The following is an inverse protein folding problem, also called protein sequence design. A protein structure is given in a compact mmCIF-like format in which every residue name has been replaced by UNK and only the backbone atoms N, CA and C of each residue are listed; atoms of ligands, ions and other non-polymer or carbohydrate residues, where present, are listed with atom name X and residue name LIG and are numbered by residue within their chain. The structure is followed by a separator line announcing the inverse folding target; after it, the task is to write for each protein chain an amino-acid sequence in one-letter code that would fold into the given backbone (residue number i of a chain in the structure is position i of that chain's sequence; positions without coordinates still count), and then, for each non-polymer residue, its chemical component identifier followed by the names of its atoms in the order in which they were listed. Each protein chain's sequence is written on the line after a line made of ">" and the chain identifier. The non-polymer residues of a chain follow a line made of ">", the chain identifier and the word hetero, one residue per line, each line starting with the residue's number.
data_IF_911664486462
#
_entry.id   IF_911664486462
#
_cell.length_a   1.000
_cell.length_b   1.000
_cell.length_c   1.000
_cell.angle_alpha   90.00
_cell.angle_beta   90.00
_cell.angle_gamma   90.00
#
_symmetry.space_group_name_H-M   'P 1'
#
loop_
_entity.id
_entity.type
_entity.pdbx_description
1 polymer ?
#
# COMPACT_ATOMS: atom_id res chain seq x y z
N UNK A 1 24.13 5.97 18.52
CA UNK A 1 23.27 6.41 17.50
C UNK A 1 22.72 5.16 17.39
N UNK A 2 21.36 4.64 17.41
CA UNK A 2 20.67 3.28 18.01
C UNK A 2 20.44 2.96 17.18
N UNK A 3 20.61 1.50 16.41
CA UNK A 3 20.02 0.98 15.32
C UNK A 3 18.54 1.31 15.20
N UNK A 4 18.09 1.58 16.25
CA UNK A 4 16.36 1.70 16.29
C UNK A 4 15.63 3.09 15.54
N UNK A 5 16.59 3.92 15.40
CA UNK A 5 16.37 4.69 14.39
C UNK A 5 16.53 4.62 12.56
N UNK A 6 17.16 3.76 12.84
CA UNK A 6 17.41 3.65 11.39
C UNK A 6 16.00 2.58 10.94
N UNK A 7 15.43 1.81 11.73
CA UNK A 7 14.20 0.71 11.98
C UNK A 7 12.71 0.90 12.29
N UNK A 8 12.44 2.83 12.02
CA UNK A 8 11.38 3.11 11.74
C UNK A 8 10.86 2.51 10.21
N UNK A 9 10.14 1.87 10.23
CA UNK A 9 9.38 1.41 8.76
C UNK A 9 8.77 2.81 8.45
N UNK A 10 8.83 3.70 7.43
CA UNK A 10 8.14 4.78 7.19
C UNK A 10 7.11 2.93 6.12
N UNK A 11 6.06 3.05 7.03
CA UNK A 11 5.35 2.01 6.90
C UNK A 11 4.16 2.86 5.59
N UNK A 12 4.36 2.34 4.69
CA UNK A 12 3.70 2.77 3.51
C UNK A 12 3.59 4.31 3.21
N UNK A 13 3.80 5.44 3.33
CA UNK A 13 3.77 6.92 3.14
C UNK A 13 4.64 6.60 1.68
N UNK A 14 3.79 6.98 0.48
CA UNK A 14 4.15 7.12 -0.70
C UNK A 14 4.47 5.54 -1.34
N UNK A 15 3.68 5.06 -2.51
CA UNK A 15 3.36 4.75 -3.62
C UNK A 15 4.56 3.32 -3.71
N UNK A 16 4.33 2.22 -2.69
CA UNK A 16 4.73 0.86 -2.91
C UNK A 16 3.32 0.31 -3.45
N UNK A 17 3.21 0.04 -4.84
CA UNK A 17 2.25 -0.96 -5.50
C UNK A 17 1.88 -2.25 -4.99
N UNK A 18 2.11 -2.33 -3.62
CA UNK A 18 1.91 -3.46 -2.78
C UNK A 18 -0.11 -3.98 -2.97
N UNK A 19 0.19 -5.29 -3.45
CA UNK A 19 -1.14 -5.70 -3.04
C UNK A 19 -1.09 -6.06 -1.33
N UNK A 20 -2.04 -5.25 -1.17
CA UNK A 20 -2.53 -5.23 0.33
C UNK A 20 -4.60 -6.23 0.44
N UNK A 21 -4.40 -7.09 1.16
CA UNK A 21 -5.45 -8.09 1.17
C UNK A 21 -6.33 -7.20 2.98
N UNK A 22 -7.62 -7.54 2.76
CA UNK A 22 -8.29 -7.42 3.93
C UNK A 22 -8.42 -8.30 5.22
N UNK A 23 -8.53 -7.79 6.22
CA UNK A 23 -8.44 -8.31 7.39
C UNK A 23 -8.84 -9.64 7.20
N UNK A 24 -10.11 -9.61 6.92
CA UNK A 24 -10.35 -11.23 7.09
C UNK A 24 -9.59 -12.02 6.36
N UNK A 25 -9.57 -11.67 4.63
CA UNK A 25 -8.73 -12.63 4.22
C UNK A 25 -6.86 -12.95 4.88
N UNK A 26 -6.55 -11.67 5.33
CA UNK A 26 -5.20 -11.90 6.15
C UNK A 26 -5.69 -13.15 7.46
N UNK A 27 -6.32 -13.21 8.11
CA UNK A 27 -7.31 -13.76 8.80
C UNK A 27 -7.23 -15.40 8.37
N UNK A 28 -7.97 -15.59 7.10
CA UNK A 28 -7.93 -16.63 6.68
C UNK A 28 -6.82 -17.27 6.08
N UNK A 29 -6.26 -16.49 5.46
CA UNK A 29 -4.72 -17.08 5.19
C UNK A 29 -3.74 -17.83 6.27
N UNK A 30 -3.83 -16.97 7.21
CA UNK A 30 -2.84 -17.20 8.76
C UNK A 30 -3.72 -18.51 9.40
N UNK A 31 -4.89 -18.32 9.28
CA UNK A 31 -5.50 -19.98 10.14
C UNK A 31 -5.32 -21.10 9.01
N UNK A 32 -4.96 -21.00 7.79
CA UNK A 32 -4.50 -22.30 6.66
C UNK A 32 -3.33 -22.46 7.61
N UNK A 33 -2.32 -21.58 7.81
CA UNK A 33 -1.03 -21.58 8.26
C UNK A 33 -0.69 -21.96 9.38
N UNK A 34 -2.24 -22.41 10.45
CA UNK A 34 -2.62 -23.10 11.64
C UNK A 34 -2.05 -21.80 12.80
N UNK A 35 -2.04 -20.22 12.18
CA UNK A 35 -1.96 -19.18 13.31
C UNK A 35 -3.62 -19.22 14.03
N UNK A 36 -3.28 -19.12 15.05
CA UNK A 36 -4.77 -18.79 16.14
C UNK A 36 -4.88 -17.40 16.11
N UNK A 37 -6.90 -17.12 15.23
CA UNK A 37 -7.04 -16.10 15.18
C UNK A 37 -8.56 -15.93 15.37
N UNK A 38 -9.26 -15.09 15.57
CA UNK A 38 -10.71 -14.82 15.93
C UNK A 38 -11.41 -15.74 14.82
N UNK A 39 -12.89 -16.60 15.10
CA UNK A 39 -13.55 -16.53 14.35
C UNK A 39 -14.72 -15.37 13.50
N UNK A 40 -14.83 -15.66 12.08
CA UNK A 40 -16.12 -14.55 11.92
C UNK A 40 -16.13 -14.58 10.34
N UNK A 41 -16.70 -13.63 9.93
CA UNK A 41 -17.81 -13.25 9.22
C UNK A 41 -17.83 -12.39 7.93
N UNK A 42 -17.26 -12.53 6.55
CA UNK A 42 -17.46 -11.78 5.39
C UNK A 42 -18.58 -11.27 5.54
N UNK A 43 -19.15 -9.65 5.37
CA UNK A 43 -20.59 -9.14 4.77
C UNK A 43 -20.41 -8.29 4.17
N UNK A 44 -21.29 -8.51 2.84
CA UNK A 44 -21.01 -7.43 1.65
C UNK A 44 -22.12 -6.99 1.48
N UNK A 45 -23.71 -6.96 1.93
CA UNK A 45 -24.68 -6.63 2.14
C UNK A 45 -25.72 -7.03 3.52
N UNK A 46 -26.03 -5.84 3.23
CA UNK A 46 -26.41 -5.42 4.95
C UNK A 46 -27.31 -6.62 5.74
N UNK A 47 -28.27 -6.81 4.62
CA UNK A 47 -29.15 -8.29 5.01
C UNK A 47 -28.62 -9.63 5.79
N UNK A 48 -27.43 -9.78 5.08
CA UNK A 48 -26.64 -11.05 5.85
C UNK A 48 -25.96 -10.80 6.96
N UNK A 49 -26.20 -9.56 7.68
CA UNK A 49 -25.46 -9.36 9.03
C UNK A 49 -25.80 -10.43 9.90
N UNK A 50 -27.09 -10.79 10.31
CA UNK A 50 -28.03 -11.15 11.17
C UNK A 50 -27.52 -12.74 11.03
N UNK A 51 -27.65 -13.43 10.01
CA UNK A 51 -26.78 -14.64 9.80
C UNK A 51 -25.31 -15.12 9.98
N UNK A 52 -24.62 -13.67 9.67
CA UNK A 52 -23.64 -13.84 9.90
C UNK A 52 -22.84 -13.85 10.99
N UNK A 53 -23.60 -12.64 11.79
CA UNK A 53 -23.29 -12.66 13.22
C UNK A 53 -24.09 -14.20 14.18
N UNK A 54 -25.15 -14.95 13.79
CA UNK A 54 -25.99 -16.14 14.69
C UNK A 54 -24.97 -16.94 14.62
N UNK A 55 -24.47 -17.05 13.10
CA UNK A 55 -23.52 -18.13 12.61
C UNK A 55 -21.76 -18.20 13.63
N UNK A 56 -22.06 -17.56 14.44
CA UNK A 56 -20.52 -16.96 15.64
C UNK A 56 -21.38 -17.57 17.48
N UNK A 57 -20.26 -18.11 17.88
CA UNK A 57 -20.25 -18.09 19.46
C UNK A 57 -21.20 -17.29 20.28
N UNK A 58 -20.67 -15.88 20.18
CA UNK A 58 -21.21 -15.10 21.14
C UNK A 58 -20.14 -15.04 22.54
N UNK A 59 -21.11 -14.32 23.70
CA UNK A 59 -22.09 -13.00 23.45
C UNK A 59 -21.68 -11.59 23.06
N UNK A 60 -20.71 -11.33 22.73
CA UNK A 60 -20.07 -10.48 21.99
C UNK A 60 -19.53 -10.66 20.50
N UNK A 61 -20.18 -9.76 19.49
CA UNK A 61 -19.33 -9.45 18.61
C UNK A 61 -18.45 -8.37 18.37
N UNK A 62 -17.71 -8.62 17.51
CA UNK A 62 -16.84 -6.98 16.42
C UNK A 62 -17.40 -6.72 15.06
N UNK A 63 -17.57 -5.79 15.56
CA UNK A 63 -18.34 -5.46 13.83
C UNK A 63 -17.33 -4.12 12.87
N UNK A 64 -16.29 -4.71 12.32
CA UNK A 64 -15.04 -4.35 11.28
C UNK A 64 -15.45 -3.71 10.35
N UNK A 65 -15.50 -2.44 9.77
CA UNK A 65 -15.38 -1.67 8.53
C UNK A 65 -14.00 -2.43 7.90
N UNK A 66 -13.98 -2.76 6.76
CA UNK A 66 -13.27 -3.08 5.68
C UNK A 66 -12.56 -2.55 4.66
N UNK A 67 -11.56 -1.59 5.19
CA UNK A 67 -10.74 -0.79 4.23
C UNK A 67 -9.41 -1.11 4.56
N UNK A 68 -8.24 -0.72 2.85
CA UNK A 68 -7.15 -0.38 3.15
C UNK A 68 -6.53 0.58 3.92
N UNK A 69 -6.85 0.45 5.07
CA UNK A 69 -6.76 2.01 6.00
C UNK A 69 -6.37 1.47 7.61
N UNK A 70 -5.31 1.42 8.44
CA UNK A 70 -4.96 1.80 9.83
C UNK A 70 -6.27 2.49 10.22
N UNK A 71 -5.99 2.42 11.82
CA UNK A 71 -6.83 3.44 12.66
C UNK A 71 -8.39 3.57 12.84
N UNK A 72 -9.07 2.65 11.68
CA UNK A 72 -10.67 2.44 11.60
C UNK A 72 -11.03 2.81 12.86
N UNK A 73 -10.80 2.09 14.47
CA UNK A 73 -11.55 2.37 15.35
C UNK A 73 -11.66 3.50 15.79
N UNK A 74 -10.47 4.66 15.78
CA UNK A 74 -10.86 5.80 15.15
C UNK A 74 -11.27 7.04 14.95
N UNK A 75 -11.96 6.64 13.59
CA UNK A 75 -11.95 7.00 12.12
C UNK A 75 -13.63 7.94 12.48
N UNK A 76 -13.81 8.46 11.39
CA UNK A 76 -15.14 9.56 11.61
C UNK A 76 -15.63 9.32 9.85
N UNK A 77 -16.83 8.37 10.34
CA UNK A 77 -17.99 8.61 9.11
C UNK A 77 -18.15 9.84 8.51
N UNK A 78 -18.25 10.30 6.95
CA UNK A 78 -18.75 11.36 6.69
C UNK A 78 -20.20 11.73 6.63
N UNK A 79 -20.55 10.87 6.62
CA UNK A 79 -22.51 10.75 6.76
C UNK A 79 -22.88 10.33 8.34
N UNK A 80 -23.51 11.35 8.44
CA UNK A 80 -24.05 11.56 10.03
C UNK A 80 -25.19 10.52 10.02
N UNK A 81 -25.89 9.53 9.12
CA UNK A 81 -26.67 8.30 9.60
C UNK A 81 -25.88 6.95 9.87
N UNK A 82 -24.46 7.55 9.86
CA UNK A 82 -23.25 6.26 10.31
C UNK A 82 -23.05 6.45 11.83
N UNK A 83 -23.42 7.68 12.51
CA UNK A 83 -23.32 8.03 13.82
C UNK A 83 -21.78 8.44 14.48
N UNK A 84 -21.36 8.55 15.79
CA UNK A 84 -20.22 9.23 15.93
C UNK A 84 -18.99 8.37 16.33
N UNK A 85 -19.84 6.68 16.06
CA UNK A 85 -18.55 5.70 16.79
C UNK A 85 -18.16 5.18 15.08
N UNK A 86 -16.69 5.03 15.45
CA UNK A 86 -15.98 4.57 14.50
C UNK A 86 -16.16 3.55 13.65
N UNK A 87 -14.90 3.03 12.81
CA UNK A 87 -15.13 1.93 12.27
C UNK A 87 -15.09 0.30 12.52
N UNK A 88 -15.12 0.36 14.48
CA UNK A 88 -14.85 -0.90 14.90
C UNK A 88 -15.73 -0.58 16.10
N UNK A 89 -16.57 -1.84 16.27
CA UNK A 89 -18.14 -1.24 17.28
C UNK A 89 -18.10 -2.73 17.10
N UNK A 90 -18.59 -2.74 18.89
CA UNK A 90 -18.79 -4.12 19.66
C UNK A 90 -20.41 -3.99 19.81
N UNK A 91 -20.88 -5.39 19.42
CA UNK A 91 -22.02 -5.43 19.70
C UNK A 91 -22.47 -6.56 20.47
N UNK A 92 -23.74 -6.34 21.71
CA UNK A 92 -23.64 -7.25 22.38
C UNK A 92 -24.96 -8.30 22.22
N UNK A 93 -25.96 -8.33 20.64
CA UNK A 93 -26.45 -8.82 19.95
C UNK A 93 -26.18 -9.00 18.41
N UNK A 94 -27.23 -10.22 18.28
CA UNK A 94 -27.05 -10.41 17.06
C UNK A 94 -27.98 -9.38 15.64
N UNK A 95 -28.82 -8.49 16.63
CA UNK A 95 -30.01 -7.32 16.14
C UNK A 95 -28.67 -5.96 15.84
N UNK A 96 -27.63 -6.04 17.02
CA UNK A 96 -27.13 -4.43 17.29
C UNK A 96 -25.74 -5.07 16.17
N UNK A 97 -25.60 -5.98 16.20
CA UNK A 97 -24.84 -6.47 14.59
C UNK A 97 -25.18 -6.37 13.64
N UNK A 98 -26.11 -6.54 13.40
CA UNK A 98 -27.11 -5.99 12.17
C UNK A 98 -27.57 -4.70 12.23
N UNK A 99 -27.25 -3.74 13.05
CA UNK A 99 -27.42 -2.46 12.44
C UNK A 99 -26.43 -1.28 12.66
N UNK A 100 -25.24 -1.96 13.52
CA UNK A 100 -23.93 -1.47 13.08
C UNK A 100 -23.33 -1.76 11.65
N UNK A 101 -24.18 -2.90 10.94
CA UNK A 101 -23.77 -3.19 9.62
C UNK A 101 -24.39 -2.31 8.91
N UNK A 102 -25.31 -1.87 8.63
CA UNK A 102 -26.58 -1.02 8.12
C UNK A 102 -26.03 0.22 8.24
N UNK A 103 -25.62 1.07 9.61
CA UNK A 103 -25.24 1.96 9.68
C UNK A 103 -23.63 2.03 9.19
N UNK A 104 -22.75 1.23 9.12
CA UNK A 104 -21.36 1.81 8.54
C UNK A 104 -21.24 1.04 6.81
N UNK A 105 -21.98 0.09 6.44
CA UNK A 105 -21.58 -0.74 4.80
C UNK A 105 -22.12 1.04 3.83
N UNK A 106 -21.82 0.94 2.52
CA UNK A 106 -21.87 1.92 1.77
C UNK A 106 -21.16 3.59 2.45
N UNK A 107 -20.48 3.71 3.71
CA UNK A 107 -20.42 5.05 4.23
C UNK A 107 -19.18 5.44 4.10
N UNK A 108 -18.73 6.44 3.86
CA UNK A 108 -17.19 6.87 4.26
C UNK A 108 -16.83 7.11 4.55
N UNK A 109 -15.46 6.14 5.18
CA UNK A 109 -15.04 5.91 6.87
C UNK A 109 -13.72 7.14 6.58
N UNK A 110 -13.05 8.06 7.25
CA UNK A 110 -11.82 9.06 7.07
C UNK A 110 -11.10 8.71 8.11
N UNK A 111 -9.67 7.91 8.10
CA UNK A 111 -9.27 7.67 9.19
C UNK A 111 -7.59 8.68 8.95
N UNK A 112 -6.31 8.71 9.57
CA UNK A 112 -5.80 9.90 9.77
C UNK A 112 -4.69 8.58 8.39
N UNK A 113 -4.76 7.72 7.89
CA UNK A 113 -4.33 7.00 6.66
C UNK A 113 -4.85 6.94 5.29
N UNK A 114 -6.22 7.54 5.33
CA UNK A 114 -6.78 7.60 4.21
C UNK A 114 -6.80 9.08 3.47
N UNK A 115 -6.21 10.13 4.68
CA UNK A 115 -6.78 11.54 4.72
C UNK A 115 -8.07 11.90 4.31
N UNK A 116 -8.60 13.39 4.39
CA UNK A 116 -9.75 13.68 3.90
C UNK A 116 -10.53 12.96 3.11
N UNK A 117 -10.15 12.03 2.22
CA UNK A 117 -11.00 11.76 0.86
C UNK A 117 -11.99 10.66 1.87
N UNK A 118 -11.39 10.51 2.55
CA UNK A 118 -11.73 8.79 3.01
C UNK A 118 -11.92 7.41 2.27
N UNK A 119 -11.83 6.66 2.74
CA UNK A 119 -12.40 5.32 1.68
C UNK A 119 -13.94 4.77 2.23
N UNK A 120 -14.78 4.56 1.37
CA UNK A 120 -15.95 3.67 1.23
C UNK A 120 -15.82 2.47 1.81
N UNK A 121 -16.84 2.47 2.90
CA UNK A 121 -16.90 0.56 3.49
C UNK A 121 -17.62 -0.40 2.54
N UNK A 122 -17.30 -1.25 2.04
CA UNK A 122 -17.77 -1.38 1.21
C UNK A 122 -18.00 -3.26 1.32
N UNK A 123 -17.54 -3.47 1.98
CA UNK A 123 -17.55 -4.89 3.44
C UNK A 123 -17.18 -4.74 4.87
N UNK A 124 -17.99 -5.78 5.45
CA UNK A 124 -17.87 -5.47 7.14
C UNK A 124 -17.16 -7.00 7.72
N UNK A 125 -16.85 -6.69 8.30
CA UNK A 125 -16.51 -8.01 8.88
C UNK A 125 -16.80 -8.08 10.57
N UNK A 126 -17.67 -9.34 10.34
CA UNK A 126 -18.12 -9.40 11.83
C UNK A 126 -17.13 -10.64 12.36
N UNK A 127 -16.95 -10.49 13.69
CA UNK A 127 -16.09 -11.58 14.63
C UNK A 127 -16.20 -11.87 15.63
N UNK A 128 -15.95 -12.63 16.33
CA UNK A 128 -16.08 -13.23 18.08
C UNK A 128 -15.09 -11.95 18.66
N UNK A 129 -15.65 -11.57 19.54
CA UNK A 129 -15.24 -10.93 20.66
C UNK A 129 -14.18 -11.65 21.02
N UNK A 130 -13.24 -11.35 21.89
CA UNK A 130 -11.84 -12.10 22.75
C UNK A 130 -11.88 -11.14 24.33
N UNK A 131 -11.95 -11.88 24.79
CA UNK A 131 -11.62 -11.64 26.35
C UNK A 131 -10.23 -11.29 26.57
N UNK A 132 -9.74 -10.20 26.38
CA UNK A 132 -8.15 -9.57 26.32
C UNK A 132 -7.67 -9.60 27.59
N UNK A 133 -6.57 -10.15 27.47
CA UNK A 133 -5.57 -9.88 28.91
C UNK A 133 -4.36 -8.74 29.02
N UNK A 134 -4.19 -8.86 27.69
CA UNK A 134 -2.80 -7.73 27.40
C UNK A 134 -2.78 -7.87 25.68
N UNK A 135 -2.37 -6.85 25.32
CA UNK A 135 -2.09 -6.58 24.02
C UNK A 135 -0.47 -6.18 23.35
N UNK A 136 -0.02 -7.20 22.68
CA UNK A 136 1.46 -7.21 22.28
C UNK A 136 1.60 -6.30 20.79
N UNK A 137 2.56 -6.43 20.25
CA UNK A 137 3.01 -5.88 18.52
C UNK A 137 3.88 -6.85 18.25
N UNK A 138 3.65 -7.22 17.04
CA UNK A 138 4.72 -8.47 16.46
C UNK A 138 4.03 -7.83 14.78
N UNK A 139 5.74 -7.80 13.77
CA UNK A 139 5.61 -7.33 12.64
C UNK A 139 7.29 -8.95 12.37
N UNK A 140 6.31 -8.94 11.04
CA UNK A 140 7.80 -9.35 10.20
C UNK A 140 7.92 -8.39 8.66
N UNK A 141 9.19 -8.10 8.52
CA UNK A 141 9.18 -7.28 7.30
C UNK A 141 10.27 -7.74 6.46
N UNK A 142 10.68 -7.76 5.18
CA UNK A 142 11.85 -7.39 4.67
C UNK A 142 12.91 -6.11 4.90
N UNK A 143 13.99 -6.34 5.67
CA UNK A 143 14.78 -5.48 5.59
C UNK A 143 15.57 -5.47 4.41
N UNK A 144 15.17 -4.87 3.60
CA UNK A 144 16.26 -4.41 2.54
C UNK A 144 17.70 -4.41 3.07
N UNK A 145 18.32 -3.51 3.79
CA UNK A 145 19.03 -2.80 4.23
C UNK A 145 19.93 -4.14 4.75
N UNK A 146 19.37 -4.99 5.32
CA UNK A 146 20.40 -6.79 5.68
C UNK A 146 19.91 -7.37 4.56
N UNK A 147 18.85 -7.46 3.68
CA UNK A 147 19.14 -8.36 2.55
C UNK A 147 18.18 -9.73 3.40
N UNK A 148 17.49 -9.41 4.76
CA UNK A 148 16.70 -10.21 6.01
C UNK A 148 15.16 -10.08 5.96
N UNK A 149 15.03 -11.28 6.60
CA UNK A 149 13.41 -10.91 7.46
C UNK A 149 13.60 -10.68 8.52
N UNK A 150 13.42 -9.48 9.21
CA UNK A 150 13.23 -8.86 10.55
C UNK A 150 11.83 -8.83 11.23
N UNK A 151 12.30 -9.56 12.17
CA UNK A 151 11.24 -9.22 13.49
C UNK A 151 11.28 -8.22 14.18
N UNK A 152 9.85 -7.14 14.40
CA UNK A 152 10.15 -6.00 15.36
C UNK A 152 8.58 -7.03 16.30
N UNK A 153 9.12 -6.63 17.76
CA UNK A 153 7.81 -7.16 18.91
C UNK A 153 7.83 -5.65 20.19
N UNK A 154 6.93 -6.16 20.63
CA UNK A 154 6.65 -4.71 21.57
C UNK A 154 5.54 -5.47 22.48
N UNK A 155 5.70 -4.89 23.63
CA UNK A 155 4.96 -5.13 25.00
C UNK A 155 3.64 -4.16 24.81
N UNK A 156 3.48 -3.12 23.52
CA UNK A 156 2.90 -2.08 23.16
C UNK A 156 2.13 -2.32 22.33
N UNK A 157 0.96 -3.22 22.57
CA UNK A 157 0.19 -3.78 21.01
C UNK A 157 -1.00 -2.35 21.40
N UNK A 158 -2.07 -2.71 20.39
CA UNK A 158 -2.96 -1.73 19.94
C UNK A 158 -2.66 -0.48 19.81
N UNK A 159 -1.09 0.24 19.69
CA UNK A 159 -1.27 1.31 19.16
C UNK A 159 -0.46 1.37 18.03
N UNK A 160 0.07 3.24 17.69
CA UNK A 160 0.83 2.76 16.72
C UNK A 160 2.05 3.01 16.73
N UNK A 161 3.01 1.87 16.43
CA UNK A 161 4.12 1.66 16.45
C UNK A 161 5.11 2.60 16.27
N UNK A 162 4.80 3.39 15.32
CA UNK A 162 5.96 4.68 15.47
C UNK A 162 5.90 5.41 16.57
N UNK A 163 4.88 5.65 17.03
CA UNK A 163 4.44 6.56 17.86
C UNK A 163 5.66 5.49 19.62
N UNK A 164 5.31 4.47 19.30
CA UNK A 164 6.37 3.62 20.80
C UNK A 164 7.89 4.10 19.68
N UNK A 165 7.55 4.09 19.37
CA UNK A 165 9.21 4.19 18.14
C UNK A 165 10.18 5.27 19.07
N UNK A 166 9.09 6.25 18.51
CA UNK A 166 9.70 7.66 19.16
C UNK A 166 9.51 7.84 20.38
N UNK A 167 8.90 7.29 21.02
CA UNK A 167 8.70 7.50 22.63
C UNK A 167 9.19 6.92 23.82
N UNK A 168 9.07 5.50 23.27
CA UNK A 168 9.78 4.71 24.18
C UNK A 168 10.54 3.81 23.16
N UNK A 169 11.47 3.93 22.53
CA UNK A 169 11.90 2.53 21.86
C UNK A 169 12.58 1.71 22.76
N UNK A 170 12.80 1.55 24.10
CA UNK A 170 13.51 0.34 24.29
C UNK A 170 12.25 -0.91 24.73
N UNK A 171 10.85 -0.38 24.37
CA UNK A 171 9.74 -1.50 24.36
C UNK A 171 9.88 -2.13 23.29
N UNK A 172 10.90 -1.65 22.12
CA UNK A 172 11.03 -2.29 20.58
C UNK A 172 12.11 -3.17 20.90
N UNK A 173 11.79 -4.70 20.20
CA UNK A 173 13.09 -5.41 20.09
C UNK A 173 12.30 -5.65 18.37
N UNK A 174 13.88 -5.45 17.44
CA UNK A 174 13.80 -6.02 16.42
C UNK A 174 15.46 -7.06 16.40
N UNK A 175 15.33 -7.98 15.11
CA UNK A 175 15.63 -8.85 15.30
C UNK A 175 16.02 -9.39 13.76
N UNK A 176 16.73 -9.74 12.76
CA UNK A 176 16.69 -10.29 11.82
C UNK A 176 17.11 -11.97 11.45
N UNK A 177 16.44 -12.52 11.13
CA UNK A 177 16.83 -14.07 10.22
C UNK A 177 17.09 -14.10 9.49
N UNK A 178 18.63 -14.55 9.39
CA UNK A 178 18.83 -14.89 7.75
C UNK A 178 17.85 -16.19 7.43
N UNK A 179 17.61 -15.25 5.75
CA UNK A 179 17.13 -16.62 5.27
C UNK A 179 17.64 -18.02 4.63
N UNK A 180 19.17 -17.93 4.53
CA UNK A 180 20.00 -19.44 4.21
C UNK A 180 19.65 -19.84 5.51
N UNK A 181 19.60 -20.00 6.77
CA UNK A 181 19.76 -20.29 7.92
C UNK A 181 18.12 -21.06 8.33
N UNK A 182 17.12 -20.08 7.91
CA UNK A 182 15.99 -20.16 8.51
C UNK A 182 15.69 -19.58 9.88
N UNK A 183 14.59 -19.67 9.97
CA UNK A 183 13.55 -19.59 11.46
C UNK A 183 14.02 -21.31 12.13
N UNK A 184 14.50 -20.64 13.73
CA UNK A 184 14.43 -21.98 14.59
C UNK A 184 13.97 -21.12 15.90
N UNK A 185 14.05 -22.38 16.67
CA UNK A 185 13.01 -22.60 17.90
C UNK A 185 13.45 -21.47 18.90
N UNK A 186 14.79 -21.14 18.76
CA UNK A 186 15.37 -20.06 19.54
C UNK A 186 14.46 -18.17 19.40
N UNK A 187 14.53 -18.33 18.14
CA UNK A 187 13.55 -16.82 17.85
C UNK A 187 12.14 -16.78 18.61
N UNK A 188 11.67 -17.93 18.19
CA UNK A 188 10.09 -18.01 18.52
C UNK A 188 10.46 -18.24 20.64
N UNK A 189 11.23 -18.13 21.11
CA UNK A 189 11.58 -18.14 22.39
C UNK A 189 12.16 -16.73 22.83
N UNK A 190 13.06 -15.94 21.84
CA UNK A 190 13.47 -14.48 22.05
C UNK A 190 12.16 -13.82 22.12
N UNK A 191 11.42 -13.69 20.72
CA UNK A 191 9.91 -13.23 20.88
C UNK A 191 9.34 -13.34 22.01
N UNK A 192 8.69 -14.33 22.74
CA UNK A 192 8.35 -14.83 23.81
C UNK A 192 8.98 -14.15 25.07
N UNK A 193 10.18 -14.33 25.79
CA UNK A 193 10.87 -13.67 26.56
C UNK A 193 10.83 -12.01 26.38
N UNK A 194 10.98 -11.22 25.17
CA UNK A 194 10.56 -9.54 24.80
C UNK A 194 9.20 -9.10 25.29
N UNK A 195 8.47 -10.49 24.93
CA UNK A 195 7.14 -9.83 25.14
C UNK A 195 6.26 -10.48 26.72
N UNK A 196 7.28 -10.69 27.53
CA UNK A 196 7.23 -11.19 28.68
C UNK A 196 6.08 -12.32 29.39
N UNK A 197 6.07 -13.10 27.78
CA UNK A 197 5.78 -14.69 28.09
C UNK A 197 6.21 -15.59 28.98
N UNK A 198 5.64 -16.56 29.54
CA UNK A 198 6.12 -17.41 30.27
C UNK A 198 5.44 -19.05 30.12
N UNK A 199 5.60 -19.73 30.93
CA UNK A 199 4.81 -21.29 30.68
C UNK A 199 4.63 -21.84 29.68
N UNK A 200 3.40 -22.32 29.02
CA UNK A 200 2.28 -22.53 27.99
C UNK A 200 2.81 -21.62 26.73
N UNK A 201 2.65 -20.43 27.38
CA UNK A 201 2.30 -19.11 25.97
C UNK A 201 4.07 -19.25 25.39
N UNK A 202 5.17 -19.09 26.07
CA UNK A 202 6.27 -19.36 25.18
C UNK A 202 6.52 -20.57 23.92
N UNK A 203 5.98 -21.93 24.49
CA UNK A 203 5.48 -22.59 23.26
C UNK A 203 4.85 -22.42 22.31
N UNK A 204 3.17 -21.50 22.62
CA UNK A 204 2.51 -21.03 21.64
C UNK A 204 3.20 -19.99 21.05
N UNK A 205 3.74 -19.28 21.66
CA UNK A 205 4.82 -18.28 20.97
C UNK A 205 5.59 -18.72 19.74
N UNK A 206 6.47 -19.89 19.91
CA UNK A 206 7.26 -20.38 19.58
C UNK A 206 6.49 -20.72 18.20
N UNK A 207 5.40 -22.04 18.17
CA UNK A 207 4.68 -22.42 17.13
C UNK A 207 4.20 -21.40 16.67
N UNK A 208 3.71 -20.20 17.02
CA UNK A 208 3.11 -19.15 16.29
C UNK A 208 4.13 -18.52 15.86
N UNK A 209 5.03 -18.31 16.05
CA UNK A 209 6.30 -17.56 15.31
C UNK A 209 6.39 -18.16 13.99
N UNK A 210 7.02 -19.56 14.05
CA UNK A 210 7.13 -20.34 13.36
C UNK A 210 6.19 -20.67 11.85
N UNK A 211 4.84 -20.38 12.28
CA UNK A 211 3.55 -20.54 11.48
C UNK A 211 3.40 -18.94 10.80
N UNK A 212 4.20 -17.94 11.70
CA UNK A 212 3.98 -16.77 10.54
C UNK A 212 4.85 -16.52 9.46
N UNK A 213 6.40 -17.19 10.31
CA UNK A 213 7.53 -17.10 9.38
C UNK A 213 7.41 -17.86 8.22
N UNK A 214 6.86 -19.11 8.64
CA UNK A 214 6.16 -19.87 7.11
C UNK A 214 5.10 -18.92 6.47
N UNK A 215 4.38 -18.75 6.55
CA UNK A 215 3.63 -18.08 5.93
C UNK A 215 4.40 -17.15 5.31
N UNK A 216 5.19 -16.12 5.39
CA UNK A 216 5.46 -14.80 4.95
C UNK A 216 6.35 -15.56 4.14
N UNK A 217 7.23 -16.59 4.33
CA UNK A 217 8.24 -16.84 2.80
C UNK A 217 7.30 -17.54 2.18
N UNK A 218 6.08 -18.25 2.27
CA UNK A 218 5.76 -19.13 1.26
C UNK A 218 4.83 -18.23 0.07
N UNK A 219 4.32 -17.48 0.93
CA UNK A 219 3.55 -16.65 -0.05
C UNK A 219 4.22 -15.11 0.23
N UNK A 220 5.29 -14.97 -0.51
CA UNK A 220 6.19 -13.97 -0.74
C UNK A 220 5.71 -12.39 0.27
N UNK A 221 5.79 -12.51 1.24
CA UNK A 221 5.29 -11.60 2.04
C UNK A 221 5.99 -10.33 1.97
N UNK A 222 5.81 -9.00 1.78
CA UNK A 222 7.16 -8.17 1.65
C UNK A 222 6.05 -7.56 3.72
N UNK A 223 5.82 -7.65 3.81
CA UNK A 223 5.25 -7.16 5.50
C UNK A 223 3.88 -7.75 5.62
N UNK A 224 3.64 -8.51 7.42
CA UNK A 224 3.14 -8.85 7.70
C UNK A 224 2.86 -8.70 9.38
N UNK A 225 2.12 -7.67 9.81
CA UNK A 225 1.97 -6.98 11.05
C UNK A 225 0.60 -7.42 11.73
N UNK A 226 0.53 -8.14 13.03
CA UNK A 226 -0.20 -8.35 13.88
C UNK A 226 -0.10 -7.32 15.40
N UNK A 227 -1.28 -6.48 15.40
CA UNK A 227 -1.64 -5.59 15.75
C UNK A 227 -3.19 -5.51 16.30
N UNK A 228 -3.34 -6.01 16.91
CA UNK A 228 -2.54 -6.70 18.77
C UNK A 228 -2.40 -8.07 17.95
N UNK A 229 -1.35 -8.29 19.05
CA UNK A 229 -1.46 -10.00 19.11
C UNK A 229 -1.60 -9.91 20.55
N UNK A 230 -2.58 -10.92 20.71
CA UNK A 230 -3.78 -10.94 22.18
C UNK A 230 -2.99 -11.67 23.15
N UNK A 231 -2.27 -11.51 24.67
CA UNK A 231 -2.43 -12.87 24.93
C UNK A 231 -4.39 -12.56 26.12
N UNK A 232 -4.66 -14.11 25.97
CA UNK A 232 -6.49 -13.90 26.46
C UNK A 232 -6.66 -14.37 27.89
N UNK A 233 -7.40 -14.00 28.18
CA UNK A 233 -7.77 -14.39 30.14
C UNK A 233 -7.57 -15.89 30.20
N UNK A 234 -7.75 -16.38 29.43
CA UNK A 234 -7.73 -17.66 29.95
C UNK A 234 -6.04 -18.28 29.62
N UNK A 235 -5.06 -17.49 28.85
CA UNK A 235 -3.26 -17.36 28.95
C UNK A 235 -2.94 -18.18 27.53
N UNK A 236 -4.45 -18.28 26.36
CA UNK A 236 -3.78 -18.38 25.05
C UNK A 236 -3.43 -17.28 24.20
N UNK A 237 -2.42 -17.68 22.86
CA UNK A 237 -2.19 -16.18 22.22
C UNK A 237 -3.34 -16.41 21.19
N UNK A 238 -3.72 -15.45 20.55
CA UNK A 238 -4.64 -15.07 19.50
C UNK A 238 -4.31 -13.80 19.06
N UNK A 239 -3.74 -14.23 17.39
CA UNK A 239 -3.48 -12.22 16.67
C UNK A 239 -5.42 -11.82 16.44
N UNK A 240 -5.85 -10.86 16.94
CA UNK A 240 -6.82 -10.02 16.50
C UNK A 240 -7.08 -9.45 15.39
N UNK A 241 -6.48 -8.85 15.01
CA UNK A 241 -5.72 -8.20 13.63
C UNK A 241 -4.95 -8.40 13.09
N UNK A 242 -4.85 -8.40 12.01
CA UNK A 242 -4.04 -8.83 10.86
C UNK A 242 -3.51 -7.94 9.82
N UNK A 243 -2.50 -7.23 9.18
CA UNK A 243 -2.05 -6.51 7.80
C UNK A 243 -1.26 -7.41 7.23
N UNK A 244 -1.31 -7.59 5.72
CA UNK A 244 -0.29 -8.55 5.26
C UNK A 244 0.09 -7.73 3.49
N UNK A 245 0.97 -7.51 3.51
CA UNK A 245 1.59 -6.98 2.26
C UNK A 245 2.43 -8.04 1.73
N UNK A 246 1.97 -7.88 -0.08
CA UNK A 246 3.13 -9.36 -0.73
C UNK A 246 3.89 -8.16 -1.96
N UNK A 247 5.00 -9.00 -2.42
CA UNK A 247 5.80 -8.97 -2.74
C UNK A 247 5.38 -9.06 -4.49
N UNK A 248 5.14 -7.67 -5.69
CA UNK A 248 4.13 -7.65 -5.97
C UNK A 248 5.14 -8.49 -7.56
N UNK A 249 6.23 -8.65 -7.46
CA UNK A 249 7.37 -9.19 -8.27
C UNK A 249 6.89 -10.40 -8.06
N UNK A 250 6.44 -11.32 -7.36
CA UNK A 250 6.24 -12.43 -6.71
C UNK A 250 4.98 -12.86 -7.67
N UNK A 251 3.70 -11.82 -7.43
CA UNK A 251 2.71 -12.22 -7.62
C UNK A 251 2.03 -13.83 -8.66
N UNK A 252 3.01 -13.26 -9.89
CA UNK A 252 2.68 -14.22 -11.12
C UNK A 252 3.04 -15.73 -10.61
N UNK A 253 3.50 -16.07 -9.56
CA UNK A 253 3.00 -17.59 -9.02
C UNK A 253 2.46 -17.41 -7.45
N UNK A 254 1.73 -16.20 -7.05
CA UNK A 254 0.91 -16.40 -5.99
C UNK A 254 -0.83 -16.39 -6.51
N UNK A 255 -0.91 -17.63 -7.36
CA UNK A 255 -2.43 -16.78 -8.04
C UNK A 255 -3.52 -16.81 -6.85
N UNK A 256 -3.23 -17.27 -6.16
CA UNK A 256 -4.61 -17.97 -4.93
C UNK A 256 -4.72 -16.22 -3.86
N UNK A 257 -3.09 -15.47 -4.13
CA UNK A 257 -3.43 -14.10 -3.36
C UNK A 257 -3.95 -12.87 -4.69
N UNK A 258 -3.66 -13.09 -5.58
CA UNK A 258 -4.37 -12.66 -6.88
C UNK A 258 -5.68 -12.50 -6.62
N UNK A 259 -6.12 -13.91 -6.56
CA UNK A 259 -7.39 -13.99 -6.25
C UNK A 259 -8.24 -13.05 -5.04
N UNK A 260 -7.13 -12.75 -3.68
CA UNK A 260 -7.55 -11.92 -2.83
C UNK A 260 -7.80 -10.43 -3.22
N UNK A 261 -6.94 -9.84 -4.71
CA UNK A 261 -7.30 -8.42 -4.76
C UNK A 261 -8.12 -7.94 -4.90
N UNK A 262 -8.30 -6.58 -4.02
CA UNK A 262 -9.58 -5.58 -4.25
C UNK A 262 -9.76 -4.31 -4.87
N UNK A 263 -9.68 -4.42 -6.14
CA UNK A 263 -9.62 -3.57 -7.37
C UNK A 263 -10.15 -2.11 -6.75
N UNK A 264 -11.59 -2.15 -6.08
CA UNK A 264 -11.93 -1.24 -5.54
C UNK A 264 -11.17 -0.20 -3.98
N UNK A 265 -10.40 -0.62 -3.48
CA UNK A 265 -9.71 0.21 -3.03
C UNK A 265 -8.13 0.57 -3.57
N UNK A 266 -7.73 -0.02 -4.61
CA UNK A 266 -6.60 0.72 -5.43
C UNK A 266 -7.02 2.26 -6.45
N UNK A 267 -5.71 2.63 -6.35
CA UNK A 267 -6.02 4.12 -6.80
C UNK A 267 -6.19 3.97 -8.47
N UNK A 268 -7.94 4.40 -8.98
CA UNK A 268 -7.82 4.34 -10.25
C UNK A 268 -6.52 4.51 -11.34
N UNK A 269 -5.89 5.89 -10.74
CA UNK A 269 -5.09 6.19 -12.44
C UNK A 269 -3.97 4.35 -12.02
N UNK A 270 -3.92 4.00 -10.93
CA UNK A 270 -2.64 3.13 -11.02
C UNK A 270 -3.18 2.18 -11.23
N UNK A 271 -4.50 1.79 -10.95
CA UNK A 271 -5.22 0.89 -11.84
C UNK A 271 -5.50 0.86 -13.25
N UNK A 272 -6.11 1.78 -13.98
CA UNK A 272 -5.50 1.96 -15.42
C UNK A 272 -4.41 1.94 -15.85
N UNK A 273 -3.17 2.13 -15.31
CA UNK A 273 -1.98 2.09 -15.85
C UNK A 273 -1.66 0.60 -15.62
N UNK A 274 -1.93 0.13 -14.81
CA UNK A 274 -1.03 -1.57 -14.83
C UNK A 274 -1.96 -2.28 -15.65
N UNK A 275 -2.75 -2.19 -16.14
CA UNK A 275 -4.02 -2.65 -17.42
C UNK A 275 -3.06 -2.67 -18.59
N UNK A 276 -1.73 -1.43 -18.91
CA UNK A 276 -1.11 -1.65 -20.00
C UNK A 276 0.41 -1.51 -19.53
N UNK A 277 0.45 -2.27 -18.54
CA UNK A 277 2.07 -2.59 -18.06
C UNK A 277 2.95 -1.77 -17.93
N UNK A 278 2.01 -0.30 -17.05
CA UNK A 278 2.83 0.58 -16.74
C UNK A 278 2.63 0.93 -15.18
N UNK A 279 4.39 1.02 -15.15
CA UNK A 279 4.43 1.66 -13.14
C UNK A 279 4.03 3.10 -13.08
N UNK A 280 2.57 3.33 -12.43
CA UNK A 280 2.12 4.53 -11.94
C UNK A 280 1.99 5.05 -9.95
N UNK A 281 2.51 6.03 -10.39
CA UNK A 281 2.67 6.06 -8.91
C UNK A 281 1.39 7.27 -8.85
N UNK A 282 0.62 7.96 -8.38
CA UNK A 282 -0.32 9.31 -8.33
C UNK A 282 0.32 10.08 -6.94
N UNK A 283 1.05 11.28 -7.21
CA UNK A 283 1.25 12.13 -6.36
C UNK A 283 0.88 13.64 -6.08
N UNK A 284 0.63 14.64 -5.57
CA UNK A 284 0.02 15.52 -4.56
C UNK A 284 0.46 16.69 -6.07
N UNK A 285 1.38 16.54 -6.75
CA UNK A 285 1.84 17.98 -7.81
C UNK A 285 1.22 18.60 -8.69
N UNK A 286 2.07 19.38 -9.59
CA UNK A 286 1.15 20.25 -10.82
C UNK A 286 2.02 19.67 -11.95
N UNK A 287 2.90 18.74 -11.66
CA UNK A 287 4.00 18.62 -13.46
C UNK A 287 3.46 16.94 -13.47
N UNK A 288 3.20 16.32 -14.31
CA UNK A 288 3.23 15.26 -14.74
C UNK A 288 4.21 14.99 -15.83
N UNK A 289 4.79 13.48 -15.23
CA UNK A 289 5.92 12.83 -15.60
C UNK A 289 5.74 11.95 -16.37
N UNK A 290 6.22 11.80 -17.70
CA UNK A 290 6.28 10.59 -18.12
C UNK A 290 8.24 10.32 -18.51
N UNK A 291 8.72 8.51 -18.14
CA UNK A 291 9.94 8.89 -18.34
C UNK A 291 10.00 7.04 -18.89
N UNK A 292 11.13 6.79 -18.97
CA UNK A 292 12.05 5.12 -19.52
C UNK A 292 12.56 5.00 -18.41
N UNK A 293 12.32 4.27 -17.89
CA UNK A 293 13.14 3.74 -16.37
C UNK A 293 12.71 4.47 -15.14
N UNK A 294 12.73 3.45 -14.15
CA UNK A 294 12.42 4.16 -12.56
C UNK A 294 13.59 5.01 -11.85
N UNK A 295 14.67 4.82 -12.45
CA UNK A 295 15.97 5.61 -11.89
C UNK A 295 16.21 6.96 -12.69
N UNK A 296 15.68 7.14 -13.94
CA UNK A 296 15.72 8.39 -14.38
C UNK A 296 13.83 9.00 -14.33
N UNK A 297 12.96 8.32 -13.61
CA UNK A 297 11.68 8.82 -13.32
C UNK A 297 12.36 9.36 -11.73
N UNK A 298 13.28 9.51 -10.82
CA UNK A 298 13.62 9.30 -9.32
C UNK A 298 14.28 10.80 -10.11
N UNK A 299 15.08 10.61 -10.56
CA UNK A 299 16.01 11.77 -11.13
C UNK A 299 15.44 12.91 -11.20
N UNK A 300 14.07 12.61 -12.59
CA UNK A 300 13.57 13.88 -12.93
C UNK A 300 12.99 14.52 -11.83
N UNK A 301 11.46 13.10 -10.94
CA UNK A 301 11.45 14.01 -10.08
C UNK A 301 11.60 14.94 -8.79
N UNK A 302 13.43 14.29 -8.75
CA UNK A 302 13.71 15.73 -7.90
C UNK A 302 14.43 16.56 -8.39
N UNK A 303 14.77 16.86 -9.47
CA UNK A 303 15.06 17.99 -10.15
C UNK A 303 13.71 19.22 -10.87
N UNK A 304 12.70 18.80 -10.75
CA UNK A 304 11.67 20.03 -10.57
C UNK A 304 11.47 19.83 -9.32
N UNK A 305 11.31 19.31 -8.08
CA UNK A 305 11.49 19.59 -7.03
C UNK A 305 13.15 20.59 -6.25
N UNK A 306 13.65 20.41 -6.94
CA UNK A 306 14.90 21.54 -6.76
C UNK A 306 14.47 22.70 -7.38
N UNK A 307 14.10 22.73 -8.62
CA UNK A 307 13.49 24.07 -9.32
C UNK A 307 12.15 24.33 -8.59
N UNK A 308 11.58 23.92 -7.27
CA UNK A 308 10.51 24.54 -6.83
C UNK A 308 9.37 24.26 -7.80
N UNK A 309 9.06 23.16 -7.73
CA UNK A 309 7.44 22.84 -8.37
C UNK A 309 7.28 21.20 -7.68
N UNK A 310 6.21 20.74 -7.98
CA UNK A 310 6.24 19.47 -7.29
C UNK A 310 5.95 18.44 -8.24
N UNK A 311 6.07 17.44 -8.17
CA UNK A 311 5.87 16.00 -9.83
C UNK A 311 4.10 15.47 -8.95
N UNK A 312 3.31 15.23 -9.90
CA UNK A 312 1.61 14.74 -9.93
C UNK A 312 1.89 13.64 -9.90
N UNK A 313 3.46 12.76 -10.30
CA UNK A 313 2.97 10.95 -10.76
C UNK A 313 4.55 11.10 -10.78
N UNK A 314 5.03 9.45 -10.75
CA UNK A 314 5.93 8.81 -11.09
C UNK A 314 5.53 8.18 -12.60
N UNK A 315 5.91 8.15 -13.22
CA UNK A 315 5.54 6.90 -14.40
C UNK A 315 6.91 6.37 -15.32
N UNK A 316 6.95 5.39 -15.27
CA UNK A 316 7.75 4.51 -16.14
C UNK A 316 6.81 3.84 -16.91
N UNK A 317 7.50 4.57 -18.41
CA UNK A 317 6.84 3.45 -19.82
C UNK A 317 7.68 2.24 -19.75
N UNK A 318 8.62 2.18 -19.38
CA UNK A 318 9.47 0.87 -19.60
C UNK A 318 10.48 0.95 -20.78
N UNK A 319 11.77 -0.13 -20.89
CA UNK A 319 12.02 -0.38 -21.98
C UNK A 319 11.89 -0.14 -23.84
N UNK A 320 10.33 -1.17 -23.45
CA UNK A 320 9.49 -1.42 -24.27
C UNK A 320 8.29 -0.81 -25.18
N UNK A 321 8.44 0.82 -24.84
CA UNK A 321 7.24 1.06 -24.72
C UNK A 321 6.64 1.20 -26.02
N UNK A 322 5.52 0.76 -26.52
CA UNK A 322 4.76 1.17 -27.62
C UNK A 322 3.74 2.03 -27.95
N UNK A 323 3.68 2.59 -29.10
CA UNK A 323 3.07 3.83 -29.34
C UNK A 323 1.61 3.83 -28.52
N UNK A 324 1.00 2.57 -28.60
CA UNK A 324 -0.29 2.94 -27.40
C UNK A 324 -0.18 2.77 -26.01
N UNK A 325 1.25 2.43 -25.45
CA UNK A 325 1.75 2.48 -24.04
C UNK A 325 1.69 4.29 -23.47
N UNK A 326 2.38 4.50 -24.89
CA UNK A 326 2.50 5.91 -24.79
C UNK A 326 0.99 6.70 -24.66
N UNK A 327 0.36 6.29 -25.64
CA UNK A 327 -1.01 6.94 -25.64
C UNK A 327 -1.76 6.90 -24.41
N UNK A 328 -1.44 5.94 -23.88
CA UNK A 328 -2.29 5.64 -22.26
C UNK A 328 -1.60 6.29 -21.18
N UNK A 329 -0.55 6.34 -21.45
CA UNK A 329 0.37 7.24 -19.99
C UNK A 329 -0.24 8.17 -20.07
N UNK A 330 0.20 9.08 -21.34
CA UNK A 330 -0.61 10.59 -21.46
C UNK A 330 -1.87 10.65 -21.36
N UNK A 331 -3.06 9.84 -21.53
CA UNK A 331 -4.70 9.74 -20.91
C UNK A 331 -4.89 9.79 -19.53
N UNK A 332 -4.19 8.75 -19.01
CA UNK A 332 -3.47 8.87 -17.53
C UNK A 332 -3.28 10.27 -17.01
N UNK A 333 -2.09 10.40 -17.19
CA UNK A 333 -1.70 12.01 -16.95
C UNK A 333 -2.69 13.13 -16.80
N UNK A 334 -3.13 13.26 -17.86
CA UNK A 334 -4.28 14.16 -17.91
C UNK A 334 -5.46 14.02 -17.79
N UNK A 335 -5.57 12.71 -16.43
CA UNK A 335 -7.03 12.53 -16.27
C UNK A 335 -6.88 13.09 -14.71
N UNK A 336 -5.61 13.55 -14.11
CA UNK A 336 -5.45 14.44 -13.39
C UNK A 336 -5.82 15.78 -13.51
N UNK A 337 -6.19 16.83 -12.84
CA UNK A 337 -7.31 17.82 -12.88
C UNK A 337 -6.14 18.94 -12.22
N UNK A 338 -5.12 17.73 -11.35
CA UNK A 338 -3.95 19.19 -11.12
C UNK A 338 -2.96 19.30 -12.08
N UNK A 339 -2.93 17.98 -13.06
CA UNK A 339 -2.11 18.63 -14.09
C UNK A 339 -1.56 19.95 -14.67
N UNK A 340 -0.82 20.86 -14.41
CA UNK A 340 -0.85 22.24 -15.08
C UNK A 340 0.46 21.50 -15.78
N UNK A 341 1.15 20.72 -16.38
CA UNK A 341 1.94 20.97 -17.20
C UNK A 341 3.18 19.37 -16.83
N UNK A 342 3.21 19.10 -18.32
CA UNK A 342 3.82 17.87 -18.90
C UNK A 342 5.57 17.53 -18.82
N UNK A 343 5.88 17.06 -18.31
CA UNK A 343 7.40 16.64 -18.75
C UNK A 343 7.41 15.02 -19.16
N UNK A 344 8.38 14.98 -20.66
CA UNK A 344 8.64 13.90 -21.47
C UNK A 344 10.09 13.77 -21.26
N UNK A 345 10.95 12.51 -20.64
CA UNK A 345 12.29 12.67 -20.40
C UNK A 345 12.58 11.37 -20.41
N UNK A 346 12.70 10.71 -21.91
CA UNK A 346 13.37 10.03 -22.32
C UNK A 346 14.96 9.70 -22.57
N UNK A 347 15.45 8.74 -22.18
CA UNK A 347 17.03 7.82 -22.63
C UNK A 347 16.89 7.01 -23.51
N UNK A 348 17.16 7.05 -25.17
CA UNK A 348 16.99 5.68 -25.67
C UNK A 348 18.26 5.02 -25.45
N UNK A 349 18.00 3.87 -25.18
CA UNK A 349 19.14 2.95 -25.06
C UNK A 349 18.82 1.84 -26.24
N UNK A 350 17.24 1.10 -25.69
CA UNK A 350 17.36 -0.09 -26.44
C UNK A 350 15.56 0.54 -27.08
N UNK A 351 14.80 1.77 -26.32
CA UNK A 351 14.17 2.55 -26.81
C UNK A 351 14.49 3.50 -28.09
N UNK A 352 14.10 3.44 -28.73
CA UNK A 352 13.96 4.57 -29.83
C UNK A 352 13.75 5.94 -30.10
N UNK A 353 14.17 7.15 -29.81
CA UNK A 353 13.48 8.32 -29.54
C UNK A 353 12.34 8.61 -30.72
N UNK A 354 12.85 8.62 -31.89
CA UNK A 354 11.55 8.53 -33.14
C UNK A 354 10.27 7.94 -32.79
N UNK A 355 10.56 6.32 -32.31
CA UNK A 355 9.26 5.81 -32.00
C UNK A 355 8.58 6.34 -30.73
N UNK A 356 9.09 7.14 -29.75
CA UNK A 356 8.64 7.94 -28.82
C UNK A 356 7.77 9.36 -29.16
N UNK A 357 8.74 10.28 -30.33
CA UNK A 357 8.08 11.07 -30.93
C UNK A 357 6.85 10.89 -31.58
N UNK A 358 6.80 10.04 -32.13
CA UNK A 358 5.35 9.54 -33.07
C UNK A 358 4.52 9.36 -31.89
N UNK A 359 4.61 8.30 -31.26
CA UNK A 359 3.91 8.15 -30.04
C UNK A 359 3.26 9.06 -29.14
N UNK A 360 4.18 9.86 -29.15
CA UNK A 360 3.88 11.39 -28.31
C UNK A 360 3.16 12.15 -29.27
N UNK A 361 3.49 12.34 -30.33
CA UNK A 361 2.67 13.55 -31.29
C UNK A 361 1.49 12.76 -31.42
N UNK A 362 0.56 11.41 -31.13
CA UNK A 362 -0.31 10.58 -31.86
C UNK A 362 -0.85 10.70 -30.56
N UNK A 363 -0.57 10.88 -29.36
CA UNK A 363 -0.87 10.78 -27.82
C UNK A 363 -1.58 12.17 -27.73
N UNK A 364 -0.43 13.08 -27.97
CA UNK A 364 -0.85 14.52 -27.97
C UNK A 364 -2.44 15.28 -28.93
N UNK A 365 -2.71 14.90 -30.35
CA UNK A 365 -3.41 14.91 -30.88
C UNK A 365 -4.99 14.05 -30.83
N UNK A 366 -4.70 12.74 -29.90
CA UNK A 366 -5.85 12.39 -29.83
C UNK A 366 -6.37 12.75 -28.28
N UNK A 367 -5.82 12.92 -27.81
CA UNK A 367 -6.14 13.50 -26.12
C UNK A 367 -6.22 14.94 -25.85
N UNK A 368 -5.57 15.79 -27.28
CA UNK A 368 -6.32 17.16 -27.53
C UNK A 368 -5.58 17.94 -26.27
N UNK A 369 -4.46 18.01 -25.89
CA UNK A 369 -3.42 18.56 -24.97
C UNK A 369 -3.65 20.15 -25.10
N UNK A 370 -4.08 20.25 -23.54
CA UNK A 370 -4.24 21.50 -23.47
C UNK A 370 -3.25 22.07 -22.57
N UNK A 371 -2.19 21.60 -21.75
CA UNK A 371 -1.24 21.87 -20.95
C UNK A 371 0.25 22.16 -21.73
N UNK A 372 1.11 22.45 -21.55
CA UNK A 372 2.47 22.99 -21.66
C UNK A 372 3.30 21.43 -21.81
N UNK A 373 3.87 21.31 -23.29
CA UNK A 373 4.28 19.96 -22.90
C UNK A 373 5.87 20.04 -23.15
N UNK A 374 7.07 20.12 -22.51
CA UNK A 374 8.27 19.77 -22.80
C UNK A 374 8.75 18.50 -22.85
N UNK A 375 9.62 18.57 -23.96
CA UNK A 375 10.38 16.92 -23.91
C UNK A 375 11.91 17.24 -24.39
N UNK A 376 12.07 16.07 -23.31
CA UNK A 376 13.69 15.81 -23.19
C UNK A 376 13.89 14.42 -24.24
N UNK A 377 14.69 14.36 -25.25
CA UNK A 377 15.12 13.01 -25.95
C UNK A 377 16.71 13.08 -26.14
N UNK A 378 17.38 11.87 -25.24
CA UNK A 378 19.05 11.49 -25.73
C UNK A 378 19.07 10.19 -26.08
N UNK A 379 19.87 9.88 -26.81
CA UNK A 379 20.11 8.87 -27.10
C UNK A 379 19.81 8.26 -28.66
N UNK A 380 19.56 6.99 -28.95
CA UNK A 380 19.12 6.17 -30.04
C UNK A 380 18.18 6.84 -31.13
N UNK A 381 18.86 7.50 -32.25
CA UNK A 381 17.78 7.95 -33.04
C UNK A 381 17.17 9.12 -32.11
N UNK A 382 18.26 10.27 -31.30
CA UNK A 382 17.73 11.60 -30.90
C UNK A 382 17.24 12.70 -31.79
N UNK A 383 18.24 12.29 -33.15
CA UNK A 383 18.37 13.52 -33.57
C UNK A 383 16.60 13.28 -34.89
N UNK A 384 16.73 12.62 -35.29
CA UNK A 384 15.25 12.13 -36.13
C UNK A 384 14.06 12.36 -35.42
N UNK A 385 14.18 11.91 -33.79
CA UNK A 385 13.01 12.33 -32.63
C UNK A 385 12.92 13.63 -32.43
N UNK A 386 14.03 14.55 -32.50
CA UNK A 386 13.82 15.80 -32.41
C UNK A 386 13.29 16.73 -33.15
N UNK A 387 13.57 15.74 -34.91
CA UNK A 387 13.22 16.02 -36.45
C UNK A 387 11.27 16.17 -36.20
N UNK A 388 10.79 15.07 -35.94
CA UNK A 388 9.95 14.61 -35.76
C UNK A 388 9.07 15.31 -35.03
N UNK A 389 9.17 15.81 -33.84
CA UNK A 389 8.29 16.53 -32.82
C UNK A 389 8.16 18.23 -33.29
N UNK A 390 9.58 18.55 -33.78
CA UNK A 390 9.77 20.24 -34.57
C UNK A 390 8.97 20.16 -35.99
N UNK A 391 8.96 19.17 -36.70
CA UNK A 391 7.64 19.12 -37.90
C UNK A 391 6.68 18.88 -37.34
N UNK A 392 6.07 18.53 -36.47
CA UNK A 392 4.49 18.03 -35.50
C UNK A 392 3.55 18.87 -36.03
N UNK A 393 3.64 20.26 -35.92
CA UNK A 393 3.30 21.62 -35.99
C UNK A 393 2.33 21.41 -34.12
N UNK A 394 2.93 21.04 -33.59
CA UNK A 394 2.43 21.15 -31.88
C UNK A 394 2.80 22.06 -31.26
N UNK A 395 2.65 22.32 -30.06
CA UNK A 395 3.37 23.64 -29.60
C UNK A 395 3.95 22.75 -28.20
N UNK A 396 5.18 22.18 -28.58
CA UNK A 396 5.88 21.41 -27.90
C UNK A 396 7.33 22.00 -27.25
N UNK A 397 7.84 22.04 -26.20
CA UNK A 397 8.70 23.06 -26.04
C UNK A 397 9.95 21.78 -25.96
N UNK A 398 10.78 21.76 -26.82
CA UNK A 398 12.20 20.88 -26.91
C UNK A 398 13.44 21.17 -25.49
N UNK A 399 13.86 20.13 -25.08
CA UNK A 399 14.62 20.49 -24.13
C UNK A 399 15.99 19.89 -24.34
N UNK A 400 17.30 20.34 -23.84
CA UNK A 400 18.67 19.92 -24.60
C UNK A 400 19.27 19.23 -22.98
N UNK A 401 18.38 19.18 -22.23
CA UNK A 401 19.13 18.21 -20.88
C UNK A 401 18.27 18.31 -19.76
N UNK A 402 18.63 17.60 -18.98
CA UNK A 402 17.33 17.59 -17.84
C UNK A 402 17.08 18.64 -17.03
N UNK A 403 18.23 19.62 -16.60
CA UNK A 403 18.22 20.39 -15.95
C UNK A 403 17.21 21.68 -16.91
N UNK A 404 17.74 22.04 -18.53
CA UNK A 404 16.96 22.85 -18.95
C UNK A 404 15.49 21.93 -19.04
N UNK A 405 15.36 20.89 -19.15
CA UNK A 405 13.63 20.85 -19.45
C UNK A 405 13.11 20.92 -17.98
N UNK A 406 13.63 20.80 -16.90
CA UNK A 406 12.79 20.72 -15.30
C UNK A 406 13.07 22.86 -15.60
N UNK A 407 13.68 23.15 -15.96
CA UNK A 407 13.53 24.44 -15.31
C UNK A 407 12.18 25.25 -17.10
N UNK A 408 12.15 25.04 -17.72
CA UNK A 408 11.86 24.71 -18.57
C UNK A 408 9.66 24.70 -18.39
N UNK A 409 9.67 23.48 -18.38
CA UNK A 409 8.51 22.82 -17.52
C UNK A 409 8.34 24.02 -16.10
N UNK A 410 8.58 24.04 -15.37
CA UNK A 410 8.64 25.12 -13.91
C UNK A 410 8.05 26.31 -14.50
N UNK A 411 9.06 26.64 -15.45
CA UNK A 411 8.94 28.64 -16.12
C UNK A 411 7.24 28.30 -16.68
N UNK A 412 6.90 27.12 -17.39
CA UNK A 412 5.67 27.13 -18.48
C UNK A 412 4.52 26.82 -17.54
N UNK A 413 4.69 26.51 -16.19
CA UNK A 413 3.59 26.15 -15.50
C UNK A 413 3.18 27.05 -14.66
N UNK A 414 4.51 28.15 -14.30
CA UNK A 414 4.50 29.08 -12.30
C UNK A 414 4.72 30.39 -13.34
N UNK A 415 4.51 30.70 -14.62
CA UNK A 415 4.33 31.51 -15.58
C UNK A 415 5.75 32.74 -15.65
#
# INVERSE_FOLDING_TARGET
>A
MSVVCQYTPKFAADGDMSVNIHEYQAKALLRSYGVPVSDGRVVLRAEDAKTAAGGLDGPLWVVKAQIHAGGRGKGKFKEPEAGEKGGVRLARSVEEAEAMTKQMLGRTLVTHQTGPAGKTVNRIYIEDGSDIARELYLALLVDRGSSRISFVVSTEGGMDIEEVAAHTPEKILSFSVDPASGLSDFHGRRVAFALGLSGNQVKQCVALVRNLYRAFVEKDMEMLEINPLIVMTDGNLKCLDAKVGFDNNALYRQADVMALRDETEEDPKELAASKFDLNYIALDGEIGCMVNGAGLAMATMDIIKLYGAEPANFLDVGGGATKEKVTEAFKIITSDPNVKGILVNIFGGIMRCDIIAEGTIAAVREVGLKVPLVVRLEGTNVELGKEIIRNSGLNVIAADNLSDAAQKIVKAVKG
#
